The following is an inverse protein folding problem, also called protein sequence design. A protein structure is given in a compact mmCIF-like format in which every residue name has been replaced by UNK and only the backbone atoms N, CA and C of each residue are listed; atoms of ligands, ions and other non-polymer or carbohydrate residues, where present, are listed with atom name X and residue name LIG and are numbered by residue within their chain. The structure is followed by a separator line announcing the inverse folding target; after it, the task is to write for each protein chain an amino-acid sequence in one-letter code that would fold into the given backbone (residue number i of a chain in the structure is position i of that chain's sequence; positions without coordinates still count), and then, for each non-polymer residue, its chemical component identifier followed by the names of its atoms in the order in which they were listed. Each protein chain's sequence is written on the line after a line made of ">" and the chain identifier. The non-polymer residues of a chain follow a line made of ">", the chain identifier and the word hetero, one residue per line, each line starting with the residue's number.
data_IF_689918936240
#
_entry.id   IF_689918936240
#
_cell.length_a   1.000
_cell.length_b   1.000
_cell.length_c   1.000
_cell.angle_alpha   90.00
_cell.angle_beta   90.00
_cell.angle_gamma   90.00
#
_symmetry.space_group_name_H-M   'P 1'
#
loop_
_entity.id
_entity.type
_entity.pdbx_description
1 polymer ?
#
# COMPACT_ATOMS: atom_id res chain seq x y z
N UNK A 1 -24.59 6.28 10.96
CA UNK A 1 -25.41 5.39 9.37
C UNK A 1 -24.41 5.36 8.69
N UNK A 2 -23.53 4.24 8.87
CA UNK A 2 -22.49 3.50 7.63
C UNK A 2 -23.27 2.18 6.45
N UNK A 3 -23.66 2.64 5.41
CA UNK A 3 -24.60 1.72 4.55
C UNK A 3 -23.89 0.60 4.41
N UNK A 4 -24.60 -0.62 4.47
CA UNK A 4 -24.07 -2.16 4.52
C UNK A 4 -23.96 -2.58 2.78
N UNK A 5 -23.26 -3.11 2.00
CA UNK A 5 -23.15 -3.60 1.32
C UNK A 5 -23.47 -5.11 1.71
N UNK A 6 -24.01 -5.50 1.39
CA UNK A 6 -24.14 -6.98 1.68
C UNK A 6 -23.66 -7.78 0.33
N UNK A 7 -22.01 -8.53 0.95
CA UNK A 7 -22.11 -9.18 0.32
C UNK A 7 -22.46 -10.64 1.53
N UNK A 8 -22.73 -11.80 0.49
CA UNK A 8 -23.58 -13.17 1.24
C UNK A 8 -22.93 -13.36 2.82
N UNK A 9 -23.52 -13.73 3.53
CA UNK A 9 -23.10 -14.59 4.56
C UNK A 9 -21.76 -14.75 5.48
N UNK A 10 -20.85 -13.72 5.20
CA UNK A 10 -19.75 -13.90 6.45
C UNK A 10 -19.71 -12.27 7.56
N UNK A 11 -20.57 -12.83 8.39
CA UNK A 11 -20.41 -11.37 9.19
C UNK A 11 -19.33 -10.94 9.52
N UNK A 12 -18.30 -10.12 8.79
CA UNK A 12 -17.11 -10.26 9.43
C UNK A 12 -17.34 -9.46 11.15
N UNK A 13 -16.80 -9.87 11.89
CA UNK A 13 -16.60 -9.00 13.06
C UNK A 13 -16.61 -8.12 13.49
N UNK A 14 -16.88 -7.07 14.20
CA UNK A 14 -16.90 -5.99 14.24
C UNK A 14 -15.28 -5.79 14.67
N UNK A 15 -14.66 -6.71 14.97
CA UNK A 15 -13.42 -6.76 16.25
C UNK A 15 -12.05 -7.15 14.70
N UNK A 16 -12.74 -7.38 13.53
CA UNK A 16 -11.84 -7.65 12.28
C UNK A 16 -10.83 -6.81 12.17
N UNK A 17 -11.69 -5.17 12.20
CA UNK A 17 -11.51 -4.06 11.62
C UNK A 17 -9.91 -3.31 12.86
N UNK A 18 -10.05 -4.29 14.09
CA UNK A 18 -9.43 -3.74 15.00
C UNK A 18 -7.95 -4.43 15.34
N UNK A 19 -7.33 -4.82 14.60
CA UNK A 19 -5.68 -5.06 14.28
C UNK A 19 -5.18 -5.87 13.03
N UNK A 20 -5.30 -4.89 11.96
CA UNK A 20 -4.21 -5.64 10.64
C UNK A 20 -3.15 -6.37 11.77
N UNK A 21 -2.74 -7.45 11.34
CA UNK A 21 -0.95 -8.01 12.00
C UNK A 21 0.21 -6.84 11.39
N UNK A 22 1.02 -6.89 12.03
CA UNK A 22 2.03 -6.59 11.57
C UNK A 22 2.80 -7.02 9.78
N UNK A 23 2.60 -8.48 10.07
CA UNK A 23 3.28 -8.95 8.30
C UNK A 23 2.77 -8.77 7.68
N UNK A 24 0.83 -8.61 7.88
CA UNK A 24 -0.19 -8.20 6.64
C UNK A 24 -0.07 -6.47 5.74
N UNK A 25 0.03 -6.09 7.22
CA UNK A 25 0.34 -4.39 6.90
C UNK A 25 1.43 -4.31 6.18
N UNK A 26 2.92 -4.93 6.33
CA UNK A 26 4.00 -5.04 5.94
C UNK A 26 3.83 -5.27 4.18
N UNK A 27 2.84 -6.45 3.91
CA UNK A 27 2.57 -6.84 2.43
C UNK A 27 1.72 -6.06 1.76
N UNK A 28 0.87 -5.29 2.42
CA UNK A 28 -0.29 -4.09 2.14
C UNK A 28 0.41 -3.12 1.23
N UNK A 29 1.68 -2.82 2.59
CA UNK A 29 2.58 -1.35 1.73
C UNK A 29 3.67 -2.05 0.60
N UNK A 30 4.08 -2.94 0.47
CA UNK A 30 4.94 -3.64 -0.41
C UNK A 30 3.85 -3.67 -1.93
N UNK A 31 3.34 -4.19 -1.91
CA UNK A 31 2.16 -4.62 -2.79
C UNK A 31 1.75 -3.40 -3.43
N UNK A 32 1.37 -2.04 -3.04
CA UNK A 32 1.22 -1.05 -3.16
C UNK A 32 2.25 -0.43 -4.00
N UNK A 33 3.33 -0.14 -3.32
CA UNK A 33 4.58 0.05 -3.91
C UNK A 33 4.91 -0.43 -5.49
N UNK A 34 5.17 -2.05 -5.16
CA UNK A 34 5.40 -2.59 -6.18
C UNK A 34 4.59 -2.25 -7.20
N UNK A 35 3.34 -2.58 -7.06
CA UNK A 35 2.12 -2.08 -8.32
C UNK A 35 2.14 -0.54 -8.65
N UNK A 36 2.73 0.47 -8.29
CA UNK A 36 2.97 1.51 -8.82
C UNK A 36 4.38 1.67 -9.28
N UNK A 37 5.23 1.30 -8.69
CA UNK A 37 6.66 0.91 -9.48
C UNK A 37 6.29 0.33 -11.01
N UNK A 38 5.80 -0.68 -11.01
CA UNK A 38 6.12 -1.34 -12.51
C UNK A 38 5.41 -0.07 -14.18
N UNK A 39 5.96 -0.58 -14.92
CA UNK A 39 5.43 -0.35 -16.04
C UNK A 39 4.38 -1.35 -15.55
N UNK A 40 3.20 -0.98 -16.98
CA UNK A 40 1.62 -0.87 -17.58
C UNK A 40 1.24 -1.01 -19.22
N UNK A 41 0.81 -1.72 -19.44
CA UNK A 41 0.61 -1.36 -21.37
C UNK A 41 -0.24 -0.14 -21.27
N UNK A 42 -0.84 0.42 -20.54
CA UNK A 42 -1.51 1.64 -20.53
C UNK A 42 -1.11 3.07 -19.58
N UNK A 43 0.56 2.58 -19.07
CA UNK A 43 0.96 3.73 -18.13
C UNK A 43 2.30 3.40 -17.41
N UNK A 44 3.42 4.41 -17.71
CA UNK A 44 4.47 4.33 -17.57
C UNK A 44 4.65 4.22 -16.26
N UNK A 45 5.75 3.61 -15.98
CA UNK A 45 5.99 3.31 -14.54
C UNK A 45 6.80 5.03 -14.08
N UNK A 46 5.91 4.59 -13.04
CA UNK A 46 6.19 6.18 -11.54
C UNK A 46 7.07 6.03 -11.56
N UNK A 47 8.32 7.43 -11.01
CA UNK A 47 8.98 7.69 -10.68
C UNK A 47 9.39 7.76 -8.87
N UNK A 48 10.28 7.27 -8.40
CA UNK A 48 10.03 6.91 -6.83
C UNK A 48 9.50 8.52 -6.00
N UNK A 49 9.80 9.58 -6.69
CA UNK A 49 8.95 10.88 -6.17
C UNK A 49 7.49 10.97 -6.22
N UNK A 50 7.23 10.62 -7.57
CA UNK A 50 5.49 10.73 -7.93
C UNK A 50 4.79 9.36 -6.94
N UNK A 51 5.59 7.92 -6.88
CA UNK A 51 5.37 6.67 -6.00
C UNK A 51 4.83 7.51 -4.45
N UNK A 52 6.17 8.02 -4.16
CA UNK A 52 6.13 8.47 -3.01
C UNK A 52 4.72 9.53 -2.43
N UNK A 53 4.48 10.34 -3.14
CA UNK A 53 3.33 11.74 -3.03
C UNK A 53 2.08 11.21 -3.22
N UNK A 54 1.92 9.48 -3.91
CA UNK A 54 0.75 8.89 -3.49
C UNK A 54 0.54 8.37 -3.04
N UNK A 55 2.03 7.64 -1.67
CA UNK A 55 1.46 6.87 -0.78
C UNK A 55 1.63 8.05 0.36
N UNK A 56 1.96 9.10 0.33
CA UNK A 56 2.10 10.01 1.40
C UNK A 56 0.51 10.49 1.53
N UNK A 57 -0.21 10.23 0.39
CA UNK A 57 -1.96 10.82 0.43
C UNK A 57 -2.38 9.65 1.13
N UNK A 58 -2.28 8.78 1.00
CA UNK A 58 -2.70 7.24 1.45
C UNK A 58 -2.05 7.00 3.09
N UNK A 59 -0.67 7.45 3.68
CA UNK A 59 -0.61 7.76 4.81
C UNK A 59 -1.66 8.86 5.65
N UNK A 60 -1.99 10.05 4.94
CA UNK A 60 -2.19 10.91 5.43
C UNK A 60 -4.04 11.13 5.73
N UNK A 61 -4.37 9.93 4.88
CA UNK A 61 -5.77 9.13 5.20
C UNK A 61 -5.91 8.26 5.93
N UNK A 62 -4.62 7.72 6.83
CA UNK A 62 -4.54 6.36 7.64
C UNK A 62 -5.32 5.02 6.72
N UNK A 63 -4.98 4.85 5.67
CA UNK A 63 -4.69 3.99 4.67
C UNK A 63 -3.94 2.86 5.01
N UNK A 64 -2.49 3.26 4.86
CA UNK A 64 -1.32 2.62 5.35
C UNK A 64 -0.64 2.88 6.90
N UNK A 65 -0.23 2.15 7.13
CA UNK A 65 0.67 2.10 8.32
C UNK A 65 1.57 3.56 8.01
N UNK A 66 1.72 3.82 8.79
CA UNK A 66 2.62 4.97 8.75
C UNK A 66 3.95 4.65 9.42
N UNK A 67 4.41 3.88 10.57
CA UNK A 67 5.35 3.45 10.75
C UNK A 67 6.18 2.76 9.81
N UNK A 68 5.74 1.70 9.42
CA UNK A 68 6.05 0.98 8.04
C UNK A 68 6.01 1.43 6.57
N UNK A 69 5.44 2.85 6.45
CA UNK A 69 5.30 3.38 5.83
C UNK A 69 6.72 3.99 5.73
N UNK A 70 6.83 4.57 6.81
CA UNK A 70 8.04 6.13 6.99
C UNK A 70 9.76 4.80 7.04
N UNK A 71 9.55 3.54 7.11
CA UNK A 71 10.95 2.77 6.63
C UNK A 71 11.27 3.05 5.12
N UNK A 72 10.42 2.60 4.53
CA UNK A 72 10.03 2.56 2.93
C UNK A 72 10.50 3.53 2.61
N UNK A 73 10.41 4.70 3.17
CA UNK A 73 10.29 6.32 2.56
C UNK A 73 11.49 6.38 3.05
N UNK A 74 12.31 6.28 4.10
CA UNK A 74 14.18 6.36 4.44
C UNK A 74 14.83 5.37 3.49
N UNK A 75 14.03 4.95 3.17
CA UNK A 75 15.20 3.68 2.04
C UNK A 75 14.30 3.66 0.69
N UNK A 76 13.77 4.79 0.15
CA UNK A 76 13.02 4.32 -1.17
C UNK A 76 14.12 4.80 -2.15
N UNK A 77 15.13 4.87 -2.28
CA UNK A 77 16.15 4.76 -3.66
C UNK A 77 16.63 3.18 -3.73
N UNK A 78 16.71 2.18 -2.86
CA UNK A 78 17.27 0.89 -2.94
C UNK A 78 15.88 0.14 -3.05
N UNK A 79 14.66 0.59 -2.56
CA UNK A 79 13.69 -0.61 -2.72
C UNK A 79 13.02 0.02 -4.27
N UNK A 80 13.18 1.16 -4.82
CA UNK A 80 12.75 1.60 -6.06
C UNK A 80 13.70 0.88 -7.15
N UNK A 81 15.00 0.72 -6.86
CA UNK A 81 15.83 -0.09 -7.97
C UNK A 81 15.58 -1.20 -7.49
N UNK A 82 15.35 -2.48 -6.56
CA UNK A 82 14.47 -3.49 -6.63
C UNK A 82 13.46 -3.45 -7.20
N UNK A 83 12.48 -2.70 -6.81
CA UNK A 83 11.33 -2.37 -7.86
C UNK A 83 10.66 -2.61 -8.95
N UNK A 84 11.61 -1.94 -9.93
CA UNK A 84 11.88 -2.00 -11.06
C UNK A 84 12.54 -2.80 -12.19
N UNK A 85 13.08 -3.68 -11.06
CA UNK A 85 14.52 -5.18 -11.34
C UNK A 85 13.46 -5.67 -12.12
N UNK A 86 13.98 -6.32 -13.51
CA UNK A 86 13.22 -6.79 -14.91
C UNK A 86 14.63 -7.92 -14.61
N UNK A 87 14.78 -9.05 -13.95
CA UNK A 87 15.21 -9.95 -13.59
C UNK A 87 16.23 -10.37 -14.93
#
# INVERSE_FOLDING_TARGET
>A
MKNRILLENYYLPDDLEAQIDTPTRILTIADIFQALCQERPYRDRFCANEVLSIMDGMADKGQIDLKIYNLLKVNVDEFYKTAIWEG
#
